data_IF_211928119989
#
_entry.id   IF_211928119989
#
_cell.length_a   1.000
_cell.length_b   1.000
_cell.length_c   1.000
_cell.angle_alpha   90.00
_cell.angle_beta   90.00
_cell.angle_gamma   90.00
#
_symmetry.space_group_name_H-M   'P 1'
#
loop_
_entity.id
_entity.type
_entity.pdbx_description
1 polymer ?
#
# COMPACT_ATOMS: atom_id res chain seq x y z
N UNK A 1 15.72 -21.34 10.62
CA UNK A 1 14.62 -21.18 11.58
C UNK A 1 13.57 -20.83 10.53
N UNK A 2 12.24 -21.48 11.65
CA UNK A 2 11.01 -21.79 11.31
C UNK A 2 10.06 -20.19 10.91
N UNK A 3 9.37 -20.14 10.13
CA UNK A 3 8.32 -19.00 10.16
C UNK A 3 7.33 -19.44 9.93
N UNK A 4 6.47 -18.68 11.53
CA UNK A 4 4.72 -18.89 11.17
C UNK A 4 3.84 -17.78 11.64
N UNK A 5 3.28 -17.54 10.79
CA UNK A 5 1.84 -16.95 10.90
C UNK A 5 1.13 -17.19 11.78
N UNK A 6 0.88 -16.39 12.68
CA UNK A 6 -0.34 -16.55 13.54
C UNK A 6 -1.02 -15.55 13.81
N UNK A 7 -2.51 -16.21 13.89
CA UNK A 7 -4.14 -15.62 13.43
C UNK A 7 -5.03 -16.29 14.78
N UNK A 8 -4.99 -14.85 15.52
CA UNK A 8 -5.95 -15.05 16.63
C UNK A 8 -7.27 -14.32 16.41
N UNK A 9 -8.27 -15.29 16.42
CA UNK A 9 -9.41 -14.81 16.22
C UNK A 9 -10.72 -15.82 17.45
N UNK A 10 -9.90 -15.56 18.07
CA UNK A 10 -10.99 -16.58 18.90
C UNK A 10 -12.04 -15.57 19.74
N UNK A 11 -11.56 -14.13 19.63
CA UNK A 11 -12.67 -13.43 19.96
C UNK A 11 -13.31 -12.77 19.09
N UNK A 12 -14.42 -12.88 18.87
CA UNK A 12 -15.36 -11.97 17.72
C UNK A 12 -15.07 -10.39 17.53
N UNK A 13 -14.95 -9.72 18.71
CA UNK A 13 -14.91 -8.60 18.46
C UNK A 13 -13.13 -8.13 18.87
N UNK A 14 -12.19 -9.00 18.34
CA UNK A 14 -10.58 -8.62 18.41
C UNK A 14 -9.95 -9.71 18.02
N UNK A 15 -9.36 -9.53 16.28
CA UNK A 15 -8.84 -10.49 15.70
C UNK A 15 -6.98 -9.27 15.65
N UNK A 16 -6.37 -10.46 15.90
CA UNK A 16 -4.61 -10.27 15.72
C UNK A 16 -3.86 -11.65 15.42
N UNK A 17 -2.97 -10.38 14.70
CA UNK A 17 -1.65 -11.08 13.70
C UNK A 17 -0.38 -11.27 14.08
N UNK A 18 0.19 -12.05 14.26
CA UNK A 18 1.74 -12.20 14.37
C UNK A 18 2.44 -12.95 13.17
N UNK A 19 3.94 -12.43 12.73
CA UNK A 19 4.72 -13.16 12.03
C UNK A 19 5.57 -13.33 13.07
N UNK A 20 5.82 -14.76 13.46
CA UNK A 20 7.21 -15.34 14.11
C UNK A 20 8.46 -15.79 12.55
N UNK A 21 9.58 -15.15 13.75
CA UNK A 21 10.87 -16.25 12.89
C UNK A 21 11.62 -16.52 14.59
N UNK A 22 11.14 -18.09 14.21
CA UNK A 22 11.37 -18.94 15.71
C UNK A 22 10.53 -18.50 16.59
N UNK A 23 11.42 -17.40 17.57
CA UNK A 23 10.56 -17.69 19.02
C UNK A 23 10.35 -16.02 19.00
N UNK A 24 10.86 -15.02 17.98
CA UNK A 24 10.90 -13.63 17.74
C UNK A 24 9.31 -13.12 16.90
N UNK A 25 8.99 -12.32 17.12
CA UNK A 25 8.11 -11.38 17.09
C UNK A 25 9.05 -10.36 15.59
N UNK A 26 8.57 -10.43 14.28
CA UNK A 26 9.34 -9.65 13.07
C UNK A 26 7.93 -8.62 13.36
N UNK A 27 6.51 -9.37 12.81
CA UNK A 27 5.46 -8.03 12.88
C UNK A 27 4.45 -8.29 13.52
N UNK A 28 3.60 -7.84 14.18
CA UNK A 28 2.77 -7.96 14.43
C UNK A 28 1.23 -6.39 14.17
N UNK A 29 0.12 -7.23 14.12
CA UNK A 29 -1.14 -6.05 13.50
C UNK A 29 -2.55 -6.63 14.19
N UNK A 30 -3.52 -5.72 15.04
CA UNK A 30 -4.18 -6.12 15.27
C UNK A 30 -5.48 -5.34 15.12
N UNK A 31 -6.64 -5.39 14.68
CA UNK A 31 -8.05 -4.94 14.56
C UNK A 31 -9.06 -5.27 15.64
N UNK A 32 -10.16 -4.31 15.44
CA UNK A 32 -11.02 -4.49 16.72
C UNK A 32 -12.33 -4.23 15.88
N UNK A 33 -13.78 -4.93 16.39
CA UNK A 33 -14.74 -4.68 15.36
C UNK A 33 -15.34 -3.14 15.18
N UNK A 34 -15.00 -2.54 16.41
CA UNK A 34 -15.30 -1.20 16.76
C UNK A 34 -14.60 -0.31 16.05
N UNK A 35 -13.16 -0.54 15.47
CA UNK A 35 -12.02 0.14 14.61
C UNK A 35 -11.65 -0.33 13.95
N UNK A 36 -12.14 -0.62 12.85
CA UNK A 36 -11.85 -1.22 11.36
C UNK A 36 -10.72 -0.41 10.60
N UNK A 37 -10.02 -0.30 10.10
CA UNK A 37 -9.21 0.30 9.32
C UNK A 37 -10.64 0.94 7.93
N UNK A 38 -9.96 1.93 7.87
CA UNK A 38 -10.55 2.95 7.13
C UNK A 38 -9.84 2.93 5.28
N UNK A 39 -8.24 2.88 5.62
CA UNK A 39 -7.64 3.03 4.62
C UNK A 39 -8.03 1.97 3.65
N UNK A 40 -7.99 2.09 2.41
CA UNK A 40 -8.12 1.56 1.33
C UNK A 40 -10.01 1.59 0.90
N UNK A 41 -10.56 1.49 1.84
CA UNK A 41 -11.84 1.47 1.39
C UNK A 41 -12.53 2.38 0.11
N UNK A 42 -13.72 1.92 -0.54
CA UNK A 42 -14.06 3.24 -1.62
C UNK A 42 -15.03 2.87 -1.05
N UNK A 43 -16.02 4.66 -1.38
CA UNK A 43 -16.80 5.08 -1.00
C UNK A 43 -17.75 5.97 -2.34
N UNK A 44 -18.80 5.65 -2.51
CA UNK A 44 -19.55 6.63 -2.93
C UNK A 44 -19.68 7.77 -2.50
N UNK A 45 -19.28 9.01 -2.47
CA UNK A 45 -19.03 10.31 -1.94
C UNK A 45 -20.04 11.37 -2.68
N UNK A 46 -20.29 12.50 -1.81
CA UNK A 46 -21.08 13.52 -2.28
C UNK A 46 -20.58 14.61 -2.02
N UNK A 47 -20.07 15.60 -2.90
CA UNK A 47 -19.10 16.93 -2.44
C UNK A 47 -20.46 17.66 -1.64
N UNK A 48 -20.08 18.27 -0.26
CA UNK A 48 -20.72 19.00 0.52
C UNK A 48 -20.23 20.48 0.18
N UNK A 49 -19.03 20.75 0.08
CA UNK A 49 -18.34 22.02 0.19
C UNK A 49 -17.08 22.17 -0.75
N UNK A 50 -16.90 22.83 -1.70
CA UNK A 50 -15.69 23.16 -2.07
C UNK A 50 -15.35 24.54 -1.52
N UNK A 51 -14.05 24.47 -0.82
CA UNK A 51 -12.84 25.54 -0.41
C UNK A 51 -11.83 25.91 -1.37
N UNK A 52 -12.02 27.28 -1.77
CA UNK A 52 -11.08 27.88 -2.79
C UNK A 52 -9.83 27.98 -2.54
N UNK A 53 -9.44 28.90 -0.81
CA UNK A 53 -8.39 29.03 -0.12
C UNK A 53 -7.39 27.93 0.01
N UNK A 54 -8.50 26.30 0.16
CA UNK A 54 -7.40 25.30 0.34
C UNK A 54 -7.20 24.45 -0.95
N UNK A 55 -7.88 24.84 -2.03
CA UNK A 55 -7.83 24.25 -3.24
C UNK A 55 -8.42 22.45 -2.94
N UNK A 56 -9.77 22.63 -2.25
CA UNK A 56 -9.75 21.26 -1.70
C UNK A 56 -11.36 21.02 -1.76
N UNK A 57 -11.96 20.10 -2.05
CA UNK A 57 -13.73 19.69 -1.68
C UNK A 57 -13.68 18.79 -0.07
N UNK A 58 -14.50 19.14 0.15
CA UNK A 58 -14.81 18.13 1.51
C UNK A 58 -16.27 17.58 0.94
N UNK A 59 -16.43 16.50 1.40
CA UNK A 59 -17.42 15.16 0.78
C UNK A 59 -17.58 14.73 2.31
N UNK A 60 -18.97 14.08 2.17
CA UNK A 60 -19.81 13.23 2.40
C UNK A 60 -19.30 11.74 2.11
N UNK A 61 -18.88 10.96 2.61
CA UNK A 61 -18.52 9.45 2.11
C UNK A 61 -19.11 8.57 3.37
N UNK A 62 -19.75 9.00 4.41
CA UNK A 62 -20.49 7.91 5.40
C UNK A 62 -19.96 7.75 6.82
N UNK A 63 -18.57 8.57 6.59
CA UNK A 63 -17.91 8.30 7.80
C UNK A 63 -18.73 9.43 8.87
N UNK A 64 -17.84 9.27 9.71
CA UNK A 64 -18.55 10.22 11.24
C UNK A 64 -18.18 12.19 11.08
N UNK A 65 -16.94 12.38 9.88
CA UNK A 65 -16.67 13.30 9.98
C UNK A 65 -16.58 13.28 8.12
N UNK A 66 -16.66 14.52 7.84
CA UNK A 66 -16.64 14.86 6.40
C UNK A 66 -15.14 14.35 6.10
N UNK A 67 -15.28 14.08 4.47
CA UNK A 67 -12.89 13.92 4.03
C UNK A 67 -13.02 14.92 3.16
N UNK A 68 -11.88 15.01 3.06
CA UNK A 68 -10.69 15.73 2.65
C UNK A 68 -10.33 15.41 1.26
N UNK A 69 -10.65 16.11 0.41
CA UNK A 69 -10.26 15.65 -1.40
C UNK A 69 -9.78 17.03 -2.25
N UNK A 70 -8.30 16.97 -1.74
CA UNK A 70 -7.53 17.71 -2.23
C UNK A 70 -7.88 17.71 -3.66
N UNK A 71 -7.99 19.33 -4.48
CA UNK A 71 -7.87 19.32 -5.83
C UNK A 71 -6.74 18.60 -7.01
N UNK A 72 -5.30 17.95 -6.66
CA UNK A 72 -4.71 17.22 -7.02
C UNK A 72 -4.86 15.53 -6.63
N UNK A 73 -5.87 15.31 -5.72
CA UNK A 73 -6.36 14.16 -5.78
C UNK A 73 -7.69 13.81 -6.68
N UNK A 74 -7.82 14.55 -7.76
CA UNK A 74 -9.15 14.87 -7.85
C UNK A 74 -8.77 14.08 -9.73
N UNK A 75 -9.67 13.44 -10.31
CA UNK A 75 -9.14 12.75 -11.44
C UNK A 75 -10.20 13.77 -12.51
N UNK A 76 -9.41 14.18 -13.60
CA UNK A 76 -9.96 15.01 -14.50
C UNK A 76 -11.15 14.92 -14.86
N UNK A 77 -11.38 13.36 -15.26
CA UNK A 77 -12.89 12.56 -15.33
C UNK A 77 -14.33 13.35 -14.66
N UNK A 78 -13.63 13.76 -13.29
CA UNK A 78 -14.71 14.75 -12.65
C UNK A 78 -15.01 16.26 -12.55
N UNK A 79 -14.57 16.58 -13.75
CA UNK A 79 -13.97 18.07 -13.87
C UNK A 79 -14.81 18.18 -15.24
N UNK A 80 -15.48 19.65 -14.82
CA UNK A 80 -17.07 20.18 -15.96
C UNK A 80 -16.32 21.13 -16.54
N UNK A 81 -15.67 20.29 -17.85
CA UNK A 81 -14.83 21.17 -18.63
C UNK A 81 -15.09 20.42 -20.03
N UNK A 82 -15.03 21.16 -21.41
CA UNK A 82 -14.89 20.43 -22.65
C UNK A 82 -13.85 19.52 -22.57
N UNK A 83 -14.59 18.65 -23.71
CA UNK A 83 -14.02 17.14 -23.67
C UNK A 83 -12.48 16.80 -24.18
N UNK A 84 -12.15 18.18 -24.95
CA UNK A 84 -10.90 18.52 -25.44
C UNK A 84 -10.05 19.08 -24.56
N UNK A 85 -10.34 19.81 -23.44
CA UNK A 85 -9.39 20.16 -22.28
C UNK A 85 -9.25 19.21 -21.29
N UNK A 86 -10.32 17.75 -20.97
CA UNK A 86 -10.25 17.15 -20.53
C UNK A 86 -8.98 15.73 -20.79
N UNK A 87 -9.05 15.85 -22.37
CA UNK A 87 -8.24 14.91 -23.00
C UNK A 87 -6.70 15.25 -23.03
N UNK A 88 -6.71 16.42 -23.23
CA UNK A 88 -4.95 16.97 -23.09
C UNK A 88 -4.73 16.99 -21.87
N UNK A 89 -5.42 17.49 -20.60
CA UNK A 89 -5.05 17.11 -19.27
C UNK A 89 -4.55 15.75 -18.76
N UNK A 90 -5.69 14.86 -19.07
CA UNK A 90 -4.91 13.02 -19.27
C UNK A 90 -3.89 12.79 -19.52
N UNK A 91 -3.82 13.35 -20.71
CA UNK A 91 -2.47 13.55 -21.41
C UNK A 91 -0.96 13.88 -21.26
N UNK A 92 -1.36 15.22 -20.46
CA UNK A 92 -0.13 15.93 -20.10
C UNK A 92 0.12 14.96 -19.05
N UNK A 93 -0.95 14.68 -17.74
CA UNK A 93 -0.93 13.88 -16.64
C UNK A 93 0.23 12.17 -16.84
N UNK A 94 -0.43 11.76 -18.01
CA UNK A 94 0.20 10.93 -18.82
C UNK A 94 1.65 10.86 -18.70
N UNK A 95 2.23 11.98 -19.42
CA UNK A 95 3.53 12.41 -20.32
C UNK A 95 4.41 12.56 -18.69
N UNK A 96 4.38 13.50 -17.99
CA UNK A 96 5.04 14.02 -16.45
C UNK A 96 5.61 12.18 -16.09
N UNK A 97 4.89 11.61 -16.19
CA UNK A 97 5.41 9.91 -15.32
C UNK A 97 6.24 9.23 -16.12
N UNK A 98 6.40 9.77 -17.24
CA UNK A 98 7.43 8.74 -18.40
C UNK A 98 8.99 9.30 -18.02
N UNK A 99 8.93 10.63 -18.09
CA UNK A 99 10.08 11.62 -17.74
C UNK A 99 10.61 11.34 -16.30
N UNK A 100 9.89 11.06 -15.23
CA UNK A 100 10.48 10.14 -13.53
C UNK A 100 11.13 8.65 -14.01
N UNK A 101 11.33 8.30 -15.23
CA UNK A 101 11.61 6.68 -15.33
C UNK A 101 13.08 6.54 -16.06
N UNK A 102 13.43 7.70 -16.16
CA UNK A 102 14.89 7.91 -17.29
C UNK A 102 15.98 8.31 -16.20
N UNK A 103 16.05 9.47 -14.87
CA UNK A 103 16.99 9.25 -14.33
C UNK A 103 17.09 8.29 -13.02
N UNK A 104 17.85 6.76 -13.43
CA UNK A 104 18.64 6.17 -12.50
C UNK A 104 19.96 5.68 -13.47
N UNK A 105 21.16 6.04 -14.14
CA UNK A 105 22.21 5.77 -14.60
C UNK A 105 23.30 5.94 -15.39
N UNK A 106 23.28 7.47 -14.90
CA UNK A 106 24.66 8.33 -15.62
C UNK A 106 25.62 8.80 -14.34
N UNK A 107 26.52 7.79 -14.53
CA UNK A 107 27.51 7.96 -13.81
C UNK A 107 28.67 8.04 -14.19
N UNK A 108 29.00 9.59 -14.71
CA UNK A 108 30.59 10.31 -14.96
C UNK A 108 31.44 9.85 -16.26
N UNK A 109 31.10 10.95 -17.14
CA UNK A 109 32.07 11.25 -18.13
C UNK A 109 32.10 12.54 -18.58
N UNK A 110 33.15 13.17 -19.13
CA UNK A 110 33.43 14.44 -18.96
C UNK A 110 33.28 15.36 -20.05
N UNK A 111 33.18 16.22 -20.09
CA UNK A 111 32.80 17.28 -20.95
C UNK A 111 33.91 17.65 -21.85
N UNK A 112 33.57 17.03 -23.34
CA UNK A 112 33.87 17.49 -24.14
C UNK A 112 33.57 18.70 -25.56
N UNK A 113 34.23 19.78 -25.29
CA UNK A 113 33.37 20.87 -26.06
C UNK A 113 33.69 20.79 -27.38
N UNK A 114 32.80 21.36 -27.97
CA UNK A 114 32.94 21.71 -29.50
C UNK A 114 32.27 20.67 -30.90
N UNK A 115 31.37 21.23 -31.68
CA UNK A 115 31.21 21.19 -32.76
C UNK A 115 29.77 21.20 -33.39
N UNK A 116 29.40 22.40 -33.76
CA UNK A 116 27.80 22.44 -34.36
C UNK A 116 27.29 21.83 -35.15
N UNK A 117 25.89 20.90 -35.35
CA UNK A 117 25.09 20.96 -36.36
C UNK A 117 24.08 20.40 -35.52
N UNK A 118 22.68 21.44 -35.58
CA UNK A 118 21.71 21.34 -35.45
C UNK A 118 20.72 20.66 -35.99
N UNK A 119 20.35 19.25 -35.96
CA UNK A 119 19.08 19.05 -36.58
C UNK A 119 17.74 19.21 -35.62
N UNK A 120 17.27 19.77 -36.51
CA UNK A 120 15.92 20.30 -36.64
C UNK A 120 14.71 19.18 -36.03
N UNK A 121 14.61 18.62 -35.20
CA UNK A 121 14.13 17.95 -34.42
C UNK A 121 12.87 18.91 -34.13
N UNK A 122 11.51 18.22 -34.70
CA UNK A 122 10.13 19.05 -34.94
C UNK A 122 9.55 19.34 -32.94
N UNK A 123 10.29 20.33 -32.64
CA UNK A 123 9.68 20.88 -31.27
C UNK A 123 7.82 21.36 -31.68
N UNK A 124 7.06 19.98 -31.34
CA UNK A 124 5.71 20.52 -31.17
C UNK A 124 5.77 21.40 -30.42
N UNK A 125 4.82 22.23 -30.35
CA UNK A 125 4.46 23.56 -29.04
C UNK A 125 3.98 22.58 -28.10
N UNK A 126 4.75 22.59 -27.23
CA UNK A 126 3.66 22.02 -25.55
C UNK A 126 2.69 22.38 -25.50
N UNK A 127 1.62 22.05 -25.74
CA UNK A 127 0.45 22.71 -25.95
C UNK A 127 0.12 23.19 -24.43
N UNK A 128 -0.18 24.67 -24.28
CA UNK A 128 -0.53 25.06 -22.56
C UNK A 128 -1.50 24.21 -22.10
N UNK A 129 -1.62 23.25 -21.61
CA UNK A 129 -2.85 22.91 -20.81
C UNK A 129 -3.57 23.98 -19.97
N UNK A 130 -4.32 24.57 -20.05
CA UNK A 130 -5.11 24.97 -19.20
C UNK A 130 -5.51 24.82 -17.44
N UNK A 131 -4.76 25.27 -16.39
CA UNK A 131 -4.74 25.44 -15.06
C UNK A 131 -6.39 25.79 -14.45
N UNK A 132 -6.88 24.98 -14.34
CA UNK A 132 -8.11 24.95 -13.82
C UNK A 132 -8.07 25.71 -12.19
N UNK A 133 -9.23 26.38 -11.79
CA UNK A 133 -8.69 26.21 -10.08
C UNK A 133 -10.50 25.02 -10.25
N UNK A 134 -10.40 24.74 -8.37
CA UNK A 134 -11.29 23.76 -8.20
C UNK A 134 -12.77 24.15 -7.94
N UNK A 135 -12.68 25.18 -8.10
CA UNK A 135 -14.41 25.81 -7.73
C UNK A 135 -15.02 26.57 -9.50
N UNK A 136 -13.80 26.36 -10.61
CA UNK A 136 -14.51 26.30 -11.69
C UNK A 136 -14.63 24.84 -12.59
N UNK A 137 -14.68 23.76 -11.76
CA UNK A 137 -14.57 22.66 -12.15
C UNK A 137 -15.71 21.64 -11.71
N UNK A 138 -15.31 21.69 -10.09
CA UNK A 138 -16.33 21.06 -9.53
C UNK A 138 -17.52 21.43 -8.43
N UNK A 139 -18.56 20.94 -8.60
CA UNK A 139 -19.61 21.42 -7.62
C UNK A 139 -20.41 20.88 -6.67
N UNK A 140 -20.87 21.83 -5.95
CA UNK A 140 -21.40 20.95 -4.49
C UNK A 140 -22.78 19.96 -5.23
N UNK A 141 -22.74 18.79 -4.27
CA UNK A 141 -23.67 17.72 -4.66
C UNK A 141 -22.94 16.77 -5.62
N UNK A 142 -22.22 17.27 -6.15
CA UNK A 142 -21.43 16.18 -7.26
C UNK A 142 -21.02 14.90 -6.38
N UNK A 143 -21.66 14.03 -7.27
CA UNK A 143 -21.45 12.72 -6.55
C UNK A 143 -19.95 12.01 -7.45
N UNK A 144 -19.25 11.58 -6.45
CA UNK A 144 -17.70 10.79 -6.74
C UNK A 144 -17.37 9.56 -6.28
N UNK A 145 -16.48 8.56 -7.10
CA UNK A 145 -16.47 7.49 -6.20
C UNK A 145 -14.55 7.86 -5.66
N UNK A 146 -14.93 8.03 -4.27
CA UNK A 146 -13.56 8.12 -3.73
C UNK A 146 -12.67 6.65 -2.52
N UNK A 147 -11.70 6.66 -2.55
CA UNK A 147 -10.87 6.22 -1.69
C UNK A 147 -10.21 6.56 -0.48
N UNK A 148 -9.90 5.98 0.49
CA UNK A 148 -9.49 6.51 1.74
C UNK A 148 -8.02 6.08 2.15
N UNK A 149 -7.32 7.30 1.75
CA UNK A 149 -5.77 7.14 1.60
C UNK A 149 -5.14 7.17 3.16
N UNK A 150 -5.77 8.17 3.99
CA UNK A 150 -5.66 7.92 5.27
C UNK A 150 -6.30 8.25 6.35
N UNK A 151 -6.09 7.89 7.57
CA UNK A 151 -7.92 7.84 8.03
C UNK A 151 -7.76 9.10 8.93
N UNK A 152 -9.18 9.49 9.76
CA UNK A 152 -9.34 10.72 10.56
C UNK A 152 -8.31 10.24 11.77
N UNK A 153 -8.07 11.55 11.89
CA UNK A 153 -7.03 11.77 12.96
C UNK A 153 -7.22 13.13 13.90
N UNK A 154 -7.61 13.01 15.31
CA UNK A 154 -7.87 14.09 15.57
C UNK A 154 -9.48 15.18 15.76
N UNK A 155 -8.84 15.60 14.67
CA UNK A 155 -10.04 17.07 14.88
C UNK A 155 -10.03 16.84 13.10
N UNK A 156 -9.12 16.12 12.51
CA UNK A 156 -9.08 16.15 10.96
C UNK A 156 -10.07 15.11 10.19
N UNK A 157 -10.88 15.25 9.28
CA UNK A 157 -11.57 13.90 8.29
C UNK A 157 -10.56 13.37 7.68
N UNK A 158 -10.96 11.83 7.35
CA UNK A 158 -10.07 11.17 6.32
C UNK A 158 -9.81 11.84 4.96
N UNK A 159 -8.54 11.70 4.73
CA UNK A 159 -7.79 12.21 3.25
C UNK A 159 -8.76 11.08 2.10
N UNK A 160 -8.77 11.76 1.32
CA UNK A 160 -9.29 11.03 0.10
C UNK A 160 -9.00 11.31 -0.96
N UNK A 161 -8.75 10.19 -1.87
CA UNK A 161 -8.54 10.48 -3.39
C UNK A 161 -8.93 9.78 -4.39
N UNK A 162 -9.74 10.38 -5.53
CA UNK A 162 -10.51 9.92 -6.83
C UNK A 162 -9.25 9.11 -7.53
N UNK A 163 -8.39 9.12 -7.30
CA UNK A 163 -7.15 7.93 -7.96
C UNK A 163 -7.39 6.97 -7.32
N UNK A 164 -8.24 5.58 -8.01
CA UNK A 164 -8.24 4.32 -7.67
C UNK A 164 -7.20 3.48 -7.21
N UNK A 165 -7.01 2.69 -6.16
CA UNK A 165 -5.72 2.03 -6.55
C UNK A 165 -6.18 0.46 -5.43
N UNK A 166 -6.51 -0.52 -6.24
CA UNK A 166 -6.83 -1.63 -5.68
C UNK A 166 -5.85 -2.85 -5.66
N UNK A 167 -5.18 -3.16 -4.58
CA UNK A 167 -4.11 -3.92 -4.37
C UNK A 167 -4.43 -5.30 -3.97
N UNK A 168 -3.60 -6.00 -4.51
CA UNK A 168 -3.49 -7.68 -5.12
C UNK A 168 -2.10 -7.84 -4.08
N UNK A 169 -1.84 -9.30 -4.22
CA UNK A 169 -0.66 -9.88 -3.81
C UNK A 169 0.67 -9.08 -4.70
N UNK A 170 0.47 -9.42 -5.92
CA UNK A 170 1.80 -9.31 -6.69
C UNK A 170 1.57 -7.77 -7.73
N UNK A 171 0.14 -7.22 -7.97
CA UNK A 171 -0.01 -5.75 -8.42
C UNK A 171 -0.91 -5.51 -7.66
N UNK A 172 -0.80 -3.80 -8.33
CA UNK A 172 -1.75 -2.79 -8.06
C UNK A 172 -2.62 -2.54 -9.12
N UNK A 173 -3.64 -2.67 -8.83
CA UNK A 173 -4.56 -2.39 -10.16
C UNK A 173 -4.75 -0.86 -9.94
N UNK A 174 -4.84 -0.20 -10.60
CA UNK A 174 -5.61 1.65 -10.85
C UNK A 174 -6.46 2.09 -11.92
N UNK A 175 -7.53 1.63 -11.84
CA UNK A 175 -8.37 1.27 -12.65
C UNK A 175 -8.77 2.56 -13.79
N UNK A 176 -7.83 3.69 -12.99
CA UNK A 176 -8.58 4.99 -13.44
C UNK A 176 -7.45 6.26 -13.87
N UNK A 177 -6.15 5.40 -13.90
CA UNK A 177 -5.18 6.27 -14.47
C UNK A 177 -4.28 5.88 -15.10
N UNK A 178 -4.06 6.65 -15.98
CA UNK A 178 -3.29 6.34 -17.17
C UNK A 178 -1.63 6.75 -17.28
N UNK A 179 -1.42 7.48 -15.47
CA UNK A 179 0.09 7.31 -15.35
C UNK A 179 0.61 6.03 -15.60
N UNK A 180 1.35 5.44 -16.23
CA UNK A 180 1.77 4.40 -17.04
C UNK A 180 2.20 3.48 -16.15
N UNK A 181 1.55 2.20 -16.46
CA UNK A 181 1.92 0.59 -15.43
C UNK A 181 3.19 0.86 -15.43
N UNK A 182 3.94 -0.35 -14.53
CA UNK A 182 5.17 -1.26 -14.56
C UNK A 182 5.56 -1.59 -13.28
N UNK A 183 6.57 -1.79 -13.12
CA UNK A 183 7.01 -2.38 -11.81
C UNK A 183 8.05 -1.31 -11.23
N UNK A 184 7.43 -1.88 -9.88
CA UNK A 184 7.94 -1.03 -8.40
C UNK A 184 8.87 -0.10 -7.95
N UNK A 185 9.49 0.52 -8.23
CA UNK A 185 10.95 1.93 -7.74
C UNK A 185 11.98 0.79 -6.91
N UNK A 186 10.96 -0.33 -5.98
CA UNK A 186 11.94 -0.92 -4.92
C UNK A 186 12.38 -2.31 -5.34
N UNK A 187 12.22 -2.81 -6.57
CA UNK A 187 12.94 -3.72 -7.52
C UNK A 187 13.69 -3.21 -8.36
N UNK A 188 15.37 -2.95 -7.56
CA UNK A 188 16.47 -2.51 -8.06
C UNK A 188 17.07 -3.20 -8.92
N UNK A 189 16.89 -5.03 -9.15
CA UNK A 189 17.55 -5.82 -10.23
C UNK A 189 16.96 -5.68 -11.14
N UNK A 190 17.63 -5.04 -12.71
CA UNK A 190 17.77 -4.51 -13.76
C UNK A 190 16.80 -5.60 -14.34
N UNK A 191 17.58 -7.32 -14.57
CA UNK A 191 17.17 -8.14 -15.07
C UNK A 191 15.60 -8.67 -14.73
N UNK A 192 15.35 -8.86 -13.38
CA UNK A 192 14.24 -8.63 -13.17
C UNK A 192 13.02 -7.83 -13.44
N UNK A 193 13.48 -6.26 -13.44
CA UNK A 193 12.91 -4.91 -13.95
C UNK A 193 11.99 -5.42 -15.52
N UNK A 194 13.15 -5.74 -16.72
CA UNK A 194 12.92 -5.76 -18.06
C UNK A 194 12.00 -7.34 -18.38
N UNK A 195 12.36 -8.13 -17.62
CA UNK A 195 11.46 -9.16 -17.22
C UNK A 195 9.77 -9.06 -17.07
N UNK A 196 10.04 -8.49 -15.55
CA UNK A 196 8.38 -7.73 -15.14
C UNK A 196 7.92 -6.88 -16.29
N UNK A 197 8.62 -5.90 -17.02
CA UNK A 197 7.92 -5.64 -17.98
C UNK A 197 7.34 -6.12 -19.31
N UNK A 198 8.17 -7.01 -19.26
CA UNK A 198 7.92 -7.69 -20.71
C UNK A 198 6.49 -8.55 -20.09
N UNK A 199 6.24 -8.97 -18.71
CA UNK A 199 4.94 -9.82 -18.71
C UNK A 199 4.28 -8.63 -18.25
N UNK A 200 4.14 -7.50 -17.82
CA UNK A 200 2.80 -6.64 -17.07
C UNK A 200 2.50 -6.05 -19.51
N UNK A 201 3.21 -5.77 -20.23
CA UNK A 201 2.85 -5.88 -21.14
C UNK A 201 2.74 -6.79 -22.38
N UNK A 202 2.17 -7.57 -21.76
CA UNK A 202 1.46 -8.83 -22.26
C UNK A 202 0.58 -8.99 -21.57
N UNK A 203 0.04 -8.42 -20.61
CA UNK A 203 -1.16 -8.30 -19.59
C UNK A 203 -2.69 -7.70 -21.17
N UNK A 204 -3.47 -8.01 -20.78
CA UNK A 204 -4.54 -7.61 -21.49
C UNK A 204 -5.29 -6.43 -20.29
N UNK A 205 -4.21 -5.34 -20.64
CA UNK A 205 -5.41 -4.03 -19.78
C UNK A 205 -5.65 -3.07 -20.37
N UNK A 206 -6.88 -2.84 -20.36
CA UNK A 206 -7.58 -2.26 -21.23
C UNK A 206 -7.27 -0.48 -20.76
N UNK A 207 -7.29 0.66 -21.97
CA UNK A 207 -7.03 1.70 -22.05
C UNK A 207 -7.38 2.56 -20.67
N UNK A 208 -6.56 3.38 -20.10
CA UNK A 208 -7.33 3.75 -18.76
C UNK A 208 -6.91 3.28 -17.54
N UNK A 209 -6.16 2.59 -17.37
CA UNK A 209 -6.45 1.76 -16.73
C UNK A 209 -4.17 1.42 -16.59
N UNK A 210 -3.90 1.52 -15.14
CA UNK A 210 -2.44 0.60 -15.45
C UNK A 210 -1.74 0.06 -13.95
N UNK A 211 -1.12 -0.98 -14.33
CA UNK A 211 -0.57 -2.27 -13.22
C UNK A 211 0.52 -1.87 -12.71
N UNK A 212 0.66 -1.71 -11.72
CA UNK A 212 2.45 -2.20 -11.08
C UNK A 212 2.62 -3.59 -10.38
N UNK A 213 3.53 -3.76 -10.95
CA UNK A 213 4.21 -5.10 -10.08
C UNK A 213 4.51 -4.39 -8.78
N UNK A 214 4.61 -5.25 -8.03
CA UNK A 214 4.97 -5.02 -6.35
C UNK A 214 6.23 -5.74 -6.07
N UNK A 215 6.99 -5.42 -5.14
CA UNK A 215 8.31 -6.28 -4.75
C UNK A 215 8.00 -7.89 -4.43
N UNK A 216 7.00 -8.34 -4.08
CA UNK A 216 6.10 -9.60 -3.45
C UNK A 216 6.03 -10.49 -5.34
N UNK A 217 6.19 -9.60 -6.53
CA UNK A 217 5.79 -10.49 -7.63
C UNK A 217 7.00 -10.30 -7.93
N UNK A 218 8.71 -9.76 -7.23
CA UNK A 218 9.77 -9.79 -8.03
C UNK A 218 10.01 -11.08 -8.77
N UNK A 219 10.17 -12.45 -8.24
CA UNK A 219 10.82 -13.76 -8.50
C UNK A 219 9.49 -14.67 -8.95
N UNK A 220 8.40 -14.12 -8.87
CA UNK A 220 6.94 -14.52 -9.50
C UNK A 220 6.66 -14.76 -11.26
N UNK A 221 6.23 -15.82 -11.39
CA UNK A 221 6.27 -16.34 -13.10
C UNK A 221 4.81 -15.43 -13.63
N UNK A 222 4.92 -15.51 -14.65
CA UNK A 222 3.93 -14.31 -15.78
C UNK A 222 2.66 -15.45 -15.48
N UNK A 223 2.14 -16.63 -15.06
CA UNK A 223 0.82 -17.20 -14.46
C UNK A 223 0.44 -16.41 -13.20
N UNK A 224 1.09 -16.50 -12.65
CA UNK A 224 0.89 -16.11 -10.97
C UNK A 224 0.71 -14.52 -10.79
N UNK A 225 0.85 -13.80 -11.76
CA UNK A 225 1.11 -12.31 -11.65
C UNK A 225 -0.48 -12.45 -12.34
N UNK A 226 -0.67 -12.76 -13.99
CA UNK A 226 -1.91 -13.08 -14.39
C UNK A 226 -2.85 -13.18 -13.73
N UNK A 227 -2.76 -14.24 -12.95
CA UNK A 227 -4.23 -14.71 -11.73
C UNK A 227 -4.47 -13.36 -11.26
N UNK A 228 -3.55 -12.62 -10.31
CA UNK A 228 -3.49 -11.84 -9.38
C UNK A 228 -4.04 -10.52 -10.53
N UNK A 229 -3.95 -9.94 -11.67
CA UNK A 229 -4.52 -8.99 -12.42
C UNK A 229 -5.78 -9.28 -12.93
N UNK A 230 -6.15 -10.61 -13.36
CA UNK A 230 -7.87 -11.18 -13.34
C UNK A 230 -8.22 -11.21 -12.32
N UNK A 231 -8.05 -11.42 -11.33
CA UNK A 231 -8.42 -10.90 -9.79
C UNK A 231 -8.96 -9.64 -9.75
N UNK A 232 -8.06 -8.37 -9.82
CA UNK A 232 -8.51 -7.36 -9.60
C UNK A 232 -9.47 -6.71 -10.82
N UNK A 233 -9.44 -7.31 -11.87
CA UNK A 233 -10.03 -6.99 -12.83
C UNK A 233 -11.44 -6.83 -12.64
N UNK A 234 -11.91 -8.46 -12.17
CA UNK A 234 -13.09 -8.73 -11.75
C UNK A 234 -13.51 -8.01 -10.35
N UNK A 235 -12.88 -7.53 -9.65
CA UNK A 235 -12.51 -6.58 -8.11
C UNK A 235 -13.25 -5.19 -8.95
N UNK A 236 -12.50 -4.94 -9.36
CA UNK A 236 -12.87 -3.60 -10.35
C UNK A 236 -14.38 -3.47 -10.78
N UNK A 237 -14.57 -5.19 -11.57
CA UNK A 237 -16.20 -4.81 -12.24
C UNK A 237 -16.94 -4.90 -11.30
N UNK A 238 -16.93 -5.62 -10.05
CA UNK A 238 -17.79 -5.49 -9.19
C UNK A 238 -18.03 -4.49 -8.34
N UNK A 239 -17.04 -3.56 -8.35
CA UNK A 239 -17.42 -2.16 -7.71
C UNK A 239 -17.97 -1.23 -8.88
N UNK A 240 -17.79 -1.30 -10.17
CA UNK A 240 -18.32 -0.53 -10.81
C UNK A 240 -20.17 -0.96 -11.18
N UNK A 241 -20.33 -2.28 -11.02
CA UNK A 241 -21.45 -2.58 -10.92
C UNK A 241 -22.43 -2.16 -9.96
N UNK A 242 -21.56 -2.70 -8.23
CA UNK A 242 -22.31 -2.10 -6.60
C UNK A 242 -22.58 0.03 -7.35
N UNK A 243 -21.83 0.58 -7.57
CA UNK A 243 -21.56 1.94 -7.64
C UNK A 243 -22.85 2.06 -8.52
N UNK A 244 -23.10 1.87 -9.65
CA UNK A 244 -24.20 2.19 -10.56
C UNK A 244 -25.71 1.49 -9.81
N UNK A 245 -25.72 1.13 -9.31
CA UNK A 245 -26.92 0.22 -7.73
C UNK A 245 -27.31 1.09 -6.88
N UNK A 246 -25.64 2.10 -6.60
CA UNK A 246 -25.74 2.63 -4.84
C UNK A 246 -26.50 3.66 -4.99
N UNK A 247 -26.81 4.75 -4.15
CA UNK A 247 -27.21 5.80 -3.71
C UNK A 247 -25.47 6.64 -2.67
N UNK A 248 -25.31 8.03 -3.36
CA UNK A 248 -24.35 8.46 -2.43
C UNK A 248 -24.73 9.36 -0.96
N UNK A 249 -24.43 9.19 0.23
CA UNK A 249 -23.28 8.61 0.16
C UNK A 249 -23.48 7.16 0.63
N UNK A 250 -22.11 6.37 0.27
CA UNK A 250 -22.40 4.72 0.35
C UNK A 250 -20.82 3.85 0.47
N UNK A 251 -20.34 2.91 1.25
CA UNK A 251 -19.42 2.07 1.37
C UNK A 251 -19.72 1.25 -0.30
N UNK A 252 -18.78 1.23 -1.39
CA UNK A 252 -18.77 0.22 -2.68
C UNK A 252 -18.01 -0.79 -2.13
N UNK A 253 -16.86 -0.71 -1.56
CA UNK A 253 -16.13 -1.55 -1.34
C UNK A 253 -15.34 -1.78 -0.08
N UNK A 254 -14.91 -2.36 0.75
CA UNK A 254 -14.54 -2.62 2.12
C UNK A 254 -13.03 -3.44 1.45
N UNK A 255 -11.95 -2.68 1.44
CA UNK A 255 -10.26 -3.04 1.73
C UNK A 255 -10.45 -4.80 2.73
N UNK A 256 -9.82 -5.36 2.13
CA UNK A 256 -10.09 -7.08 3.24
C UNK A 256 -10.00 -6.37 4.62
N UNK A 257 -10.71 -7.44 5.39
CA UNK A 257 -9.88 -7.25 6.88
C UNK A 257 -8.62 -8.05 7.24
N UNK A 258 -8.33 -7.70 8.36
CA UNK A 258 -6.88 -8.22 8.82
C UNK A 258 -6.14 -9.57 8.37
N UNK A 259 -7.07 -10.50 8.74
CA UNK A 259 -6.58 -11.57 7.89
C UNK A 259 -6.14 -11.83 6.65
N UNK A 260 -7.52 -11.33 5.67
CA UNK A 260 -7.06 -11.37 4.00
C UNK A 260 -6.12 -10.09 3.89
N UNK A 261 -5.75 -9.09 4.54
CA UNK A 261 -4.52 -8.21 4.34
C UNK A 261 -3.30 -8.97 4.90
N UNK A 262 -3.01 -10.12 6.05
CA UNK A 262 -2.52 -10.39 6.68
C UNK A 262 -1.81 -11.57 5.56
N UNK A 263 -2.59 -12.18 4.82
CA UNK A 263 -2.19 -13.02 4.21
C UNK A 263 -1.66 -12.73 3.20
N UNK A 264 -2.13 -11.41 2.52
CA UNK A 264 -1.90 -10.95 0.85
C UNK A 264 -0.18 -10.40 1.14
N UNK A 265 -0.33 -9.32 2.27
CA UNK A 265 1.11 -8.88 2.92
C UNK A 265 2.51 -9.41 3.47
N UNK A 266 1.76 -10.02 4.47
CA UNK A 266 2.58 -10.39 5.32
C UNK A 266 3.22 -12.18 5.22
N UNK A 267 2.44 -12.88 4.05
CA UNK A 267 2.36 -14.53 3.82
C UNK A 267 3.22 -14.27 3.06
N UNK A 268 4.78 -14.96 3.05
CA UNK A 268 5.88 -14.96 2.29
C UNK A 268 5.92 -16.62 2.09
N UNK A 269 6.47 -16.87 0.72
CA UNK A 269 6.81 -18.46 0.49
C UNK A 269 7.83 -19.17 1.47
N UNK A 270 8.30 -18.35 3.17
CA UNK A 270 9.32 -18.85 4.00
C UNK A 270 8.91 -19.07 4.44
N UNK A 271 7.40 -18.64 4.80
CA UNK A 271 6.20 -19.13 6.11
C UNK A 271 6.18 -20.42 6.18
N UNK A 272 6.56 -21.17 6.98
CA UNK A 272 6.04 -22.96 6.77
C UNK A 272 4.91 -23.42 7.59
N UNK A 273 4.15 -22.14 8.07
CA UNK A 273 2.71 -22.49 8.36
C UNK A 273 2.20 -21.30 9.18
N UNK A 274 0.49 -21.66 8.50
CA UNK A 274 -0.48 -20.26 8.60
C UNK A 274 -1.28 -21.13 10.22
N UNK A 275 -1.17 -20.90 11.22
CA UNK A 275 -2.12 -21.26 12.26
C UNK A 275 -2.74 -20.72 12.81
N UNK A 276 -4.21 -20.59 12.59
CA UNK A 276 -5.61 -19.83 12.90
C UNK A 276 -6.52 -20.42 14.17
N UNK A 277 -6.23 -19.83 15.11
CA UNK A 277 -7.98 -19.98 16.31
C UNK A 277 -8.83 -19.35 15.90
N UNK A 278 -10.27 -19.81 15.83
CA UNK A 278 -11.00 -19.25 15.44
C UNK A 278 -11.55 -20.16 14.35
N UNK A 279 -13.09 -20.95 14.27
CA UNK A 279 -13.38 -21.53 13.27
C UNK A 279 -13.82 -20.77 11.61
N UNK A 280 -14.24 -19.32 11.87
CA UNK A 280 -14.82 -18.58 11.12
C UNK A 280 -13.19 -17.91 10.28
N UNK A 281 -12.39 -17.33 11.11
CA UNK A 281 -11.36 -16.70 10.63
C UNK A 281 -10.47 -17.51 9.92
N UNK A 282 -10.36 -19.45 10.17
CA UNK A 282 -9.74 -20.10 9.55
C UNK A 282 -10.52 -20.14 8.38
N UNK A 283 -11.72 -20.45 8.24
CA UNK A 283 -13.02 -20.51 6.77
C UNK A 283 -12.34 -19.24 6.13
N UNK A 284 -12.00 -18.53 5.96
CA UNK A 284 -11.93 -16.71 5.75
C UNK A 284 -10.22 -17.15 5.69
N UNK A 285 -9.15 -16.95 5.81
CA UNK A 285 -7.79 -17.55 5.99
C UNK A 285 -7.93 -18.38 4.92
N UNK A 286 -8.44 -19.54 4.80
CA UNK A 286 -8.09 -20.82 3.68
C UNK A 286 -8.50 -20.68 2.31
N UNK A 287 -10.16 -19.77 2.63
CA UNK A 287 -10.82 -19.32 1.26
C UNK A 287 -9.54 -17.76 0.34
N UNK A 288 -9.37 -16.97 1.41
CA UNK A 288 -8.32 -16.15 0.87
C UNK A 288 -6.71 -17.14 0.44
N UNK A 289 -6.32 -18.20 1.03
CA UNK A 289 -5.16 -18.64 0.43
C UNK A 289 -5.21 -19.41 -0.46
N UNK A 290 -6.36 -19.72 -0.80
CA UNK A 290 -7.00 -20.51 -2.45
C UNK A 290 -7.31 -19.95 -3.00
N UNK A 291 -7.39 -18.81 -3.03
CA UNK A 291 -7.56 -17.73 -3.73
C UNK A 291 -6.23 -16.84 -4.79
N UNK A 292 -5.19 -16.68 -3.81
CA UNK A 292 -3.87 -16.10 -3.79
C UNK A 292 -3.02 -16.86 -4.11
N UNK A 293 -2.81 -18.38 -3.31
CA UNK A 293 -1.76 -18.93 -3.74
C UNK A 293 -2.67 -20.66 -3.65
N UNK A 294 -3.10 -21.10 -4.36
CA UNK A 294 -3.68 -22.93 -4.42
C UNK A 294 -2.83 -23.70 -3.56
N UNK A 295 -1.71 -23.78 -4.39
CA UNK A 295 -0.46 -24.59 -3.66
C UNK A 295 0.01 -24.38 -2.55
N UNK A 296 0.15 -23.39 -1.53
CA UNK A 296 0.36 -23.32 -0.26
C UNK A 296 -0.76 -23.38 0.68
N UNK A 297 -2.23 -23.91 0.49
CA UNK A 297 -3.30 -24.18 0.64
C UNK A 297 -2.95 -25.04 2.24
N UNK A 298 -2.17 -26.12 1.93
CA UNK A 298 -1.87 -27.48 2.92
C UNK A 298 -1.01 -26.76 4.27
N UNK A 299 -0.60 -25.20 4.55
CA UNK A 299 0.04 -24.57 5.36
C UNK A 299 -0.70 -24.38 5.68
N UNK A 300 -2.00 -23.58 5.67
CA UNK A 300 -3.08 -23.12 6.69
C UNK A 300 -3.23 -24.03 7.64
N UNK A 301 -3.54 -24.09 8.68
CA UNK A 301 -4.26 -25.21 9.38
C UNK A 301 -4.88 -24.58 11.21
N UNK A 302 -5.85 -25.05 11.39
CA UNK A 302 -6.56 -24.79 12.62
C UNK A 302 -5.76 -25.17 13.90
N UNK A 303 -6.00 -23.91 14.62
CA UNK A 303 -4.82 -24.38 16.05
C UNK A 303 -6.36 -25.26 16.99
N UNK A 304 -5.49 -26.03 17.64
CA UNK A 304 -7.10 -26.93 18.08
C UNK A 304 -6.12 -27.29 19.64
N UNK A 305 -4.86 -26.25 20.13
CA UNK A 305 -4.18 -26.07 21.33
C UNK A 305 -5.24 -26.16 21.94
N UNK A 306 -4.72 -26.23 23.88
CA UNK A 306 -4.99 -26.46 25.11
C UNK A 306 -4.83 -24.93 25.53
N UNK A 307 -4.13 -24.21 25.50
CA UNK A 307 -3.47 -22.64 25.79
C UNK A 307 -3.79 -21.67 24.25
N UNK A 308 -4.63 -20.66 24.65
CA UNK A 308 -4.59 -19.86 23.42
C UNK A 308 -3.25 -19.53 22.78
N UNK A 309 -3.07 -19.27 21.30
CA UNK A 309 -2.11 -19.71 20.18
C UNK A 309 -0.93 -18.28 20.93
N UNK A 310 -1.29 -16.96 21.37
CA UNK A 310 -0.20 -16.45 21.98
C UNK A 310 0.31 -16.67 22.83
N UNK A 311 -0.07 -17.51 23.89
CA UNK A 311 -0.01 -17.96 25.09
C UNK A 311 1.37 -18.80 24.53
N UNK A 312 0.87 -20.21 23.99
CA UNK A 312 1.30 -21.04 23.60
C UNK A 312 2.86 -21.05 23.00
N UNK A 313 2.72 -20.01 22.07
CA UNK A 313 3.98 -19.54 21.53
C UNK A 313 4.85 -18.29 22.14
N UNK A 314 4.44 -18.13 23.33
CA UNK A 314 5.21 -17.16 24.13
C UNK A 314 5.21 -15.37 23.38
N UNK A 315 4.29 -15.59 22.95
CA UNK A 315 4.02 -13.98 22.13
C UNK A 315 3.87 -12.65 22.79
N UNK A 316 2.94 -13.07 24.19
CA UNK A 316 2.05 -11.87 25.01
C UNK A 316 3.05 -11.50 25.38
N UNK A 317 4.36 -12.67 26.38
CA UNK A 317 5.32 -12.43 26.62
C UNK A 317 6.37 -11.00 26.40
N UNK A 318 6.50 -11.29 24.69
CA UNK A 318 6.99 -10.40 24.13
C UNK A 318 6.56 -8.94 23.59
N UNK A 319 4.94 -8.87 23.49
CA UNK A 319 4.12 -7.94 23.57
C UNK A 319 4.30 -6.39 24.98
N UNK A 320 4.44 -7.11 25.90
CA UNK A 320 4.50 -6.39 26.92
C UNK A 320 6.25 -5.64 26.88
N UNK A 321 7.02 -6.05 25.95
CA UNK A 321 8.17 -5.43 26.26
C UNK A 321 8.09 -4.62 25.08
N UNK A 322 7.56 -4.18 24.03
CA UNK A 322 7.24 -3.45 22.66
C UNK A 322 7.38 -2.40 23.17
N UNK A 323 6.96 -1.78 23.94
CA UNK A 323 6.52 -0.55 25.15
C UNK A 323 7.56 -0.16 25.47
N UNK A 324 8.52 -1.30 26.03
CA UNK A 324 9.42 -0.85 26.72
C UNK A 324 10.91 0.28 26.44
N UNK A 325 11.25 1.60 26.77
CA UNK A 325 12.17 1.89 25.99
C UNK A 325 13.29 2.26 26.25
N UNK A 326 13.55 0.41 27.05
CA UNK A 326 14.80 -0.35 26.40
C UNK A 326 15.14 -1.55 25.91
N UNK A 327 15.82 -1.86 25.07
CA UNK A 327 16.02 -2.89 24.31
C UNK A 327 17.20 -3.45 24.28
N UNK A 328 17.38 -4.30 24.72
CA UNK A 328 18.38 -5.53 24.73
C UNK A 328 19.10 -5.70 23.24
N UNK A 329 20.74 -5.83 23.10
CA UNK A 329 20.95 -6.10 22.43
C UNK A 329 21.30 -7.74 22.08
N UNK A 330 21.98 -8.79 21.25
CA UNK A 330 22.68 -9.38 20.83
C UNK A 330 24.30 -9.83 21.84
N UNK A 331 24.83 -8.13 21.20
CA UNK A 331 25.87 -8.01 21.94
C UNK A 331 26.20 -8.04 23.58
N UNK A 332 25.16 -7.81 24.47
CA UNK A 332 24.98 -8.24 25.68
C UNK A 332 24.95 -6.45 26.09
N UNK A 333 24.34 -5.59 24.80
CA UNK A 333 24.70 -3.98 24.95
C UNK A 333 23.34 -3.99 24.97
N UNK A 334 22.68 -2.88 25.35
CA UNK A 334 21.31 -2.33 25.31
C UNK A 334 21.48 -0.52 25.11
N UNK A 335 20.02 -0.43 23.88
CA UNK A 335 19.52 1.16 23.80
C UNK A 335 18.41 1.46 24.64
N UNK A 336 18.21 2.74 24.87
CA UNK A 336 17.38 3.44 25.32
C UNK A 336 17.19 3.96 24.29
N UNK A 337 15.58 4.28 23.94
CA UNK A 337 14.92 4.93 23.26
C UNK A 337 13.40 5.79 24.03
N UNK A 338 13.90 7.18 23.74
CA UNK A 338 12.97 8.10 24.77
C UNK A 338 12.49 8.87 23.29
N UNK A 339 11.23 8.66 23.05
CA UNK A 339 10.29 9.51 22.28
C UNK A 339 9.97 11.15 23.30
N UNK A 340 10.62 12.54 22.16
CA UNK A 340 10.13 13.35 23.03
C UNK A 340 9.45 14.36 21.97
N UNK A 341 8.92 15.69 22.12
CA UNK A 341 7.97 16.35 21.39
C UNK A 341 8.56 16.23 20.20
N UNK A 342 9.51 16.49 19.50
CA UNK A 342 10.05 17.41 18.19
C UNK A 342 11.11 15.96 18.05
N UNK A 343 11.73 15.12 18.40
CA UNK A 343 12.69 14.08 18.11
C UNK A 343 12.32 12.70 19.11
N UNK A 344 13.46 11.89 18.86
CA UNK A 344 13.99 10.73 19.49
C UNK A 344 14.88 10.41 19.32
N UNK A 345 15.70 10.73 20.89
CA UNK A 345 16.58 10.23 21.70
C UNK A 345 16.86 8.94 21.78
N UNK A 346 18.31 8.22 21.19
CA UNK A 346 18.58 7.05 21.28
C UNK A 346 20.04 6.89 22.09
N UNK A 347 20.13 6.28 23.28
CA UNK A 347 21.06 6.65 24.02
C UNK A 347 21.73 4.86 24.09
N UNK A 348 22.99 4.79 23.35
CA UNK A 348 23.72 3.23 23.13
C UNK A 348 24.88 3.20 24.07
N UNK A 349 24.25 1.62 24.99
CA UNK A 349 25.03 1.66 26.27
C UNK A 349 25.67 -0.07 25.61
N UNK A 350 26.68 -0.19 26.13
CA UNK A 350 28.38 -1.29 25.71
C UNK A 350 27.00 -2.35 26.99
N UNK A 351 26.88 -2.05 27.99
CA UNK A 351 26.53 -3.25 28.69
C UNK A 351 27.39 -4.33 29.51
N UNK A 352 27.21 -5.31 28.85
CA UNK A 352 28.56 -6.49 28.97
C UNK A 352 28.83 -6.63 27.77
N UNK A 353 29.12 -5.88 26.86
CA UNK A 353 30.02 -5.91 25.43
C UNK A 353 31.25 -5.37 25.89
N UNK A 354 31.73 -5.43 27.20
CA UNK A 354 33.12 -4.45 27.59
C UNK A 354 34.22 -5.34 27.35
N UNK A 355 34.27 -6.09 26.55
CA UNK A 355 35.44 -7.72 26.56
C UNK A 355 36.56 -7.45 25.70
N UNK A 356 36.64 -6.49 24.93
CA UNK A 356 37.24 -6.00 24.24
C UNK A 356 38.60 -5.32 24.93
N UNK A 357 39.15 -5.09 23.73
CA UNK A 357 41.02 -4.59 23.93
C UNK A 357 40.75 -3.24 24.11
N UNK A 358 39.81 -2.15 23.59
CA UNK A 358 40.18 -1.42 23.55
C UNK A 358 38.71 -0.29 22.95
N UNK A 359 38.17 0.68 23.05
CA UNK A 359 36.89 1.77 23.30
C UNK A 359 36.09 1.59 22.10
N UNK A 360 36.96 1.39 20.69
CA UNK A 360 36.73 1.36 19.20
C UNK A 360 35.89 0.18 18.90
N UNK A 361 36.62 -0.55 19.24
CA UNK A 361 36.06 -2.06 19.15
C UNK A 361 35.05 -2.38 19.97
N UNK A 362 34.46 -2.40 21.16
CA UNK A 362 33.71 -2.37 22.31
C UNK A 362 32.11 -1.50 21.34
N UNK A 363 33.12 -0.25 20.77
CA UNK A 363 31.41 0.74 20.20
C UNK A 363 31.41 -0.04 18.93
N UNK A 364 32.46 -0.42 17.90
CA UNK A 364 31.60 -1.50 16.90
C UNK A 364 30.78 -1.80 16.94
N UNK A 365 31.45 -3.23 18.21
CA UNK A 365 30.69 -4.48 18.64
C UNK A 365 29.13 -4.21 19.00
N UNK A 366 29.34 -2.81 19.74
CA UNK A 366 27.99 -2.98 20.65
C UNK A 366 26.95 -2.89 19.31
#
# INVERSE_FOLDING_TARGET
MTKSLLIDARQAEETRVVLLSGTRIEDFDYETENRKQLKGNVYLARVTRVEPSLQAAFVEYGGNRQGFLAFSEIHPDYYRIPIEDREALIEADSAESDDDSVEAGSDGAPETIGGEEADEEDIRPKRQVKRYKIQEVISRKQIMLVQVVKEERGNKGAALTTYLSLAGRYCVLMPNNNRGGGVSRKITNIVDRKRLKTVVGGLDIQTGMAVIVRTAGAKRTKTEIARDFTYLSKLWDDIRARTLESQAPCLIHEEGDLIKRSIRDLYTSEVDEVLVEGEEAYKIARNQMKMLIPSHLKKVQKYEGTHPIFQHFSVENQMDTIHSPQVKLKSGGYLVINQTEALVAIDVNSGKSTRERNIEETALKT
#
